data_IF_686258773738
#
_entry.id   IF_686258773738
#
_cell.length_a   1.000
_cell.length_b   1.000
_cell.length_c   1.000
_cell.angle_alpha   90.00
_cell.angle_beta   90.00
_cell.angle_gamma   90.00
#
_symmetry.space_group_name_H-M   'P 1'
#
loop_
_entity.id
_entity.type
_entity.pdbx_description
1 polymer ?
#
# COMPACT_ATOMS: atom_id res chain seq x y z
N UNK A 1 13.98 5.26 -3.18
CA UNK A 1 14.86 4.98 -2.38
C UNK A 1 14.14 3.78 -1.69
N UNK A 2 12.95 3.80 -1.26
CA UNK A 2 12.50 2.64 -0.96
C UNK A 2 12.29 1.07 -1.81
N UNK A 3 11.74 1.43 -2.89
CA UNK A 3 11.79 0.60 -4.03
C UNK A 3 13.14 -0.18 -4.45
N UNK A 4 14.47 0.64 -4.57
CA UNK A 4 15.52 0.23 -4.74
C UNK A 4 16.27 -0.73 -3.95
N UNK A 5 16.00 -0.65 -2.42
CA UNK A 5 16.30 -1.40 -1.20
C UNK A 5 15.56 -2.25 -1.29
N UNK A 6 14.52 -2.34 -1.88
CA UNK A 6 13.65 -3.65 -0.94
C UNK A 6 14.24 -4.47 -2.46
N UNK A 7 14.26 -4.14 -3.42
CA UNK A 7 15.11 -5.47 -4.30
C UNK A 7 16.20 -5.26 -4.23
N UNK A 8 17.40 -4.69 -3.84
CA UNK A 8 18.64 -5.02 -3.50
C UNK A 8 18.42 -6.36 -2.30
N UNK A 9 17.45 -5.75 -1.20
CA UNK A 9 17.42 -6.88 -0.11
C UNK A 9 16.94 -8.00 -0.88
N UNK A 10 15.96 -8.33 -1.59
CA UNK A 10 15.48 -9.41 -2.46
C UNK A 10 16.87 -10.42 -3.08
N UNK A 11 17.32 -9.81 -4.00
CA UNK A 11 17.90 -10.19 -4.62
C UNK A 11 19.19 -11.05 -3.89
N UNK A 12 19.97 -10.50 -2.93
CA UNK A 12 20.28 -11.03 -1.60
C UNK A 12 20.01 -12.26 -0.68
N UNK A 13 18.82 -12.46 -1.17
CA UNK A 13 17.98 -13.79 -0.41
C UNK A 13 18.69 -15.20 -0.98
N UNK A 14 19.33 -15.96 -0.65
CA UNK A 14 19.54 -17.21 -1.56
C UNK A 14 18.57 -18.62 -1.54
N UNK A 15 17.99 -18.02 -1.60
CA UNK A 15 16.39 -18.50 -1.33
C UNK A 15 15.67 -18.32 -2.49
N UNK A 16 15.71 -17.11 -3.03
CA UNK A 16 15.47 -16.13 -4.18
C UNK A 16 16.00 -16.48 -5.44
N UNK A 17 15.01 -16.54 -6.55
CA UNK A 17 15.46 -17.32 -8.00
C UNK A 17 14.46 -15.98 -8.42
N UNK A 18 13.46 -15.57 -8.09
CA UNK A 18 12.80 -14.92 -9.20
C UNK A 18 11.76 -14.09 -8.25
N UNK A 19 11.58 -12.94 -9.20
CA UNK A 19 10.75 -12.02 -8.05
C UNK A 19 9.06 -11.52 -9.25
N UNK A 20 8.42 -11.71 -8.94
CA UNK A 20 7.15 -11.26 -9.77
C UNK A 20 7.01 -9.72 -9.23
N UNK A 21 6.99 -8.96 -9.95
CA UNK A 21 6.35 -7.38 -9.57
C UNK A 21 5.40 -6.85 -10.62
N UNK A 22 4.08 -6.76 -9.46
CA UNK A 22 3.65 -5.62 -10.50
C UNK A 22 3.78 -4.14 -11.10
N UNK A 23 3.34 -3.87 -12.46
CA UNK A 23 3.33 -2.77 -12.69
C UNK A 23 2.08 -2.33 -13.51
N UNK A 24 2.20 -0.53 -13.20
CA UNK A 24 0.88 -0.52 -13.76
C UNK A 24 0.83 0.66 -15.36
N UNK A 25 2.33 0.73 -15.29
CA UNK A 25 2.67 1.73 -16.44
C UNK A 25 4.08 1.36 -17.01
N UNK A 26 4.83 2.27 -18.01
CA UNK A 26 5.56 1.95 -18.82
C UNK A 26 6.95 2.98 -18.35
N UNK A 27 6.43 3.99 -17.36
CA UNK A 27 7.78 4.27 -16.29
C UNK A 27 7.92 3.34 -15.40
N UNK A 28 7.10 2.76 -14.94
CA UNK A 28 7.65 1.56 -13.52
C UNK A 28 8.26 0.36 -14.50
N UNK A 29 7.94 -0.26 -15.19
CA UNK A 29 8.67 -1.37 -16.02
C UNK A 29 10.15 -0.72 -16.51
N UNK A 30 9.97 0.38 -16.99
CA UNK A 30 11.81 1.15 -16.94
C UNK A 30 12.33 0.78 -15.92
N UNK A 31 11.73 1.35 -14.94
CA UNK A 31 12.12 1.97 -13.08
C UNK A 31 12.61 -0.03 -13.13
N UNK A 32 12.16 -0.62 -12.71
CA UNK A 32 12.02 -2.16 -12.45
C UNK A 32 13.45 -2.91 -13.39
N UNK A 33 13.62 -2.47 -15.36
CA UNK A 33 14.25 -3.21 -15.69
C UNK A 33 15.22 -2.53 -15.41
N UNK A 34 16.00 -1.20 -15.14
CA UNK A 34 16.90 -0.46 -15.07
C UNK A 34 17.31 -0.57 -13.38
N UNK A 35 16.58 -0.90 -12.45
CA UNK A 35 16.80 -1.21 -10.96
C UNK A 35 17.55 -2.74 -11.08
N UNK A 36 17.01 -3.73 -11.97
CA UNK A 36 17.41 -5.41 -12.17
C UNK A 36 18.68 -5.46 -13.24
N UNK A 37 18.97 -4.46 -13.90
CA UNK A 37 20.33 -4.15 -14.56
C UNK A 37 21.79 -3.69 -13.85
N UNK A 38 21.53 -3.12 -12.88
CA UNK A 38 22.26 -2.37 -11.64
C UNK A 38 22.53 -0.99 -12.10
N UNK A 39 21.53 -0.30 -12.94
CA UNK A 39 21.71 0.97 -13.53
C UNK A 39 21.34 2.07 -12.16
N UNK A 40 21.83 3.13 -12.50
CA UNK A 40 21.00 3.91 -11.82
C UNK A 40 20.28 4.87 -12.48
N UNK A 41 18.99 4.85 -11.45
CA UNK A 41 18.15 5.68 -12.27
C UNK A 41 17.87 7.08 -12.06
N UNK A 42 17.92 7.60 -13.58
CA UNK A 42 17.47 8.93 -13.56
C UNK A 42 16.95 9.51 -12.80
N UNK A 43 17.05 11.17 -12.77
CA UNK A 43 16.33 12.05 -11.89
C UNK A 43 14.60 12.34 -12.98
N UNK A 44 14.63 12.50 -14.45
CA UNK A 44 13.65 12.30 -15.15
C UNK A 44 12.66 11.02 -14.89
N UNK A 45 13.11 9.84 -14.73
CA UNK A 45 12.57 8.54 -14.37
C UNK A 45 11.90 8.60 -13.20
N UNK A 46 12.50 8.85 -12.33
CA UNK A 46 12.09 9.24 -10.67
C UNK A 46 10.60 10.07 -11.03
N UNK A 47 10.89 10.82 -11.69
CA UNK A 47 9.31 11.98 -11.80
C UNK A 47 8.33 11.32 -12.52
N UNK A 48 8.69 10.50 -13.70
CA UNK A 48 7.64 9.92 -14.46
C UNK A 48 6.80 8.87 -13.71
N UNK A 49 8.00 8.15 -12.58
CA UNK A 49 7.00 6.85 -11.73
C UNK A 49 6.45 7.62 -11.22
N UNK A 50 5.19 7.97 -10.92
CA UNK A 50 3.96 8.55 -10.09
C UNK A 50 3.64 7.52 -8.59
N UNK A 51 4.38 7.71 -7.31
CA UNK A 51 3.79 7.44 -6.64
C UNK A 51 2.25 8.25 -5.81
N UNK A 52 1.67 7.74 -6.35
CA UNK A 52 0.41 7.85 -5.85
C UNK A 52 -0.58 7.89 -4.83
N UNK A 53 -0.28 8.66 -3.63
CA UNK A 53 -0.77 8.34 -2.42
C UNK A 53 -1.67 7.56 -1.88
N UNK A 54 -1.40 6.27 -1.24
CA UNK A 54 -2.51 5.79 -1.12
C UNK A 54 -2.62 5.92 0.41
N UNK A 55 -4.64 5.57 0.64
CA UNK A 55 -5.31 5.85 2.09
C UNK A 55 -5.87 4.41 2.39
N UNK A 56 -6.36 4.08 3.76
CA UNK A 56 -7.07 3.36 4.13
C UNK A 56 -8.65 4.07 3.87
N UNK A 57 -9.24 3.85 3.48
CA UNK A 57 -10.79 4.56 3.38
C UNK A 57 -12.10 3.49 4.05
N UNK A 58 -12.54 4.27 5.17
CA UNK A 58 -13.83 3.51 5.45
C UNK A 58 -15.13 4.14 5.65
N UNK A 59 -16.30 3.28 4.88
CA UNK A 59 -17.48 4.17 4.31
C UNK A 59 -18.32 4.18 5.33
N UNK A 60 -19.70 5.45 4.85
CA UNK A 60 -20.47 5.50 6.07
C UNK A 60 -21.36 4.34 6.35
N UNK A 61 -21.33 2.67 5.61
CA UNK A 61 -22.42 1.84 6.13
C UNK A 61 -21.30 0.91 7.02
N UNK A 62 -20.46 1.59 7.59
CA UNK A 62 -19.85 0.77 9.04
C UNK A 62 -20.63 0.57 9.66
N UNK A 63 -21.22 -0.77 10.80
CA UNK A 63 -21.83 -0.98 11.45
C UNK A 63 -20.76 -1.10 13.00
N UNK A 64 -19.66 -0.60 13.03
CA UNK A 64 -19.07 -0.11 14.04
C UNK A 64 -18.57 -1.83 14.83
N UNK A 65 -18.90 -2.76 14.03
CA UNK A 65 -18.45 -4.31 14.79
C UNK A 65 -17.07 -4.27 15.45
N UNK A 66 -16.21 -3.59 15.20
CA UNK A 66 -14.87 -3.85 16.30
C UNK A 66 -13.99 -4.93 15.30
N UNK A 67 -14.33 -5.40 14.38
CA UNK A 67 -13.33 -6.79 13.63
C UNK A 67 -12.44 -6.14 13.14
N UNK A 68 -12.36 -5.04 12.86
CA UNK A 68 -10.68 -4.71 12.17
C UNK A 68 -10.58 -3.76 12.89
N UNK A 69 -11.05 -3.81 14.06
CA UNK A 69 -9.79 -3.58 14.96
C UNK A 69 -8.82 -4.27 15.25
N UNK A 70 -9.26 -5.39 15.89
CA UNK A 70 -8.89 -6.86 16.37
C UNK A 70 -7.77 -7.41 15.30
N UNK A 71 -8.19 -7.18 14.09
CA UNK A 71 -7.00 -7.78 12.66
C UNK A 71 -6.45 -6.41 12.62
N UNK A 72 -6.13 -5.65 13.61
CA UNK A 72 -4.96 -4.52 12.94
C UNK A 72 -3.90 -4.39 13.84
N UNK A 73 -2.51 -5.29 13.64
CA UNK A 73 -1.60 -5.60 14.51
C UNK A 73 -0.41 -3.97 14.70
N UNK A 74 -0.95 -3.19 13.81
CA UNK A 74 -0.81 -1.93 13.77
C UNK A 74 -1.32 -0.88 14.36
N UNK A 75 -2.33 -0.97 15.43
CA UNK A 75 -2.62 -0.33 16.72
C UNK A 75 -3.11 1.11 15.56
N UNK A 76 -3.99 0.95 14.33
CA UNK A 76 -4.00 2.06 13.37
C UNK A 76 -5.33 2.13 13.08
N UNK A 77 -6.13 1.76 13.43
CA UNK A 77 -7.48 1.68 13.65
C UNK A 77 -8.63 1.75 15.36
N UNK A 78 -9.23 2.46 15.63
CA UNK A 78 -10.37 2.76 16.81
C UNK A 78 -11.66 3.11 16.44
N UNK A 79 -12.68 2.50 17.10
CA UNK A 79 -13.96 2.99 17.21
C UNK A 79 -14.10 4.45 16.81
N UNK A 80 -14.54 4.99 16.02
CA UNK A 80 -15.74 6.30 16.11
C UNK A 80 -17.07 6.40 16.43
N UNK A 81 -17.99 7.17 16.91
CA UNK A 81 -19.69 7.02 16.64
C UNK A 81 -20.07 6.67 15.74
N UNK A 82 -19.79 6.53 14.52
CA UNK A 82 -20.56 6.27 13.54
C UNK A 82 -19.76 4.99 12.81
N UNK A 83 -19.01 5.04 12.62
CA UNK A 83 -17.63 4.33 11.84
C UNK A 83 -16.31 4.21 12.37
N UNK A 84 -15.54 2.94 12.08
CA UNK A 84 -14.38 2.39 12.37
C UNK A 84 -13.12 4.21 11.79
N UNK A 85 -11.93 4.76 12.65
CA UNK A 85 -11.23 5.64 12.18
C UNK A 85 -10.08 5.17 12.21
N UNK A 86 -9.22 5.77 11.01
CA UNK A 86 -7.67 5.23 10.73
C UNK A 86 -6.54 6.40 11.65
N UNK A 87 -5.70 5.89 11.76
CA UNK A 87 -4.52 6.31 12.05
C UNK A 87 -3.19 6.10 10.60
N UNK A 88 -3.59 7.56 10.00
CA UNK A 88 -2.86 7.52 8.73
C UNK A 88 -1.20 7.05 8.90
N UNK A 89 -0.79 7.44 10.57
CA UNK A 89 0.48 7.61 11.15
C UNK A 89 0.67 6.58 11.11
N UNK A 90 -0.01 5.45 11.58
CA UNK A 90 0.61 4.12 11.77
C UNK A 90 -0.14 3.13 10.80
N UNK A 91 -0.90 3.68 10.12
CA UNK A 91 -1.60 2.48 8.75
C UNK A 91 -0.71 2.50 7.88
N UNK A 92 -0.03 0.92 7.97
CA UNK A 92 0.44 0.35 7.03
C UNK A 92 -0.29 -0.03 5.55
N UNK A 93 -1.33 0.46 4.89
CA UNK A 93 -2.15 0.01 4.10
C UNK A 93 -1.59 -1.74 3.69
N UNK A 94 -1.45 -2.89 5.16
CA UNK A 94 -1.26 -4.20 4.50
C UNK A 94 -3.18 -5.12 4.54
N UNK A 95 -4.28 -4.45 4.62
CA UNK A 95 -5.52 -4.79 3.58
C UNK A 95 -5.66 -5.49 4.84
N UNK A 96 -5.45 -6.65 5.72
CA UNK A 96 -6.34 -7.48 6.90
C UNK A 96 -7.71 -7.21 7.46
N UNK A 97 -7.71 -5.44 7.89
CA UNK A 97 -9.00 -4.99 8.19
C UNK A 97 -9.60 -4.76 7.19
N UNK A 98 -9.33 -4.77 5.82
CA UNK A 98 -10.00 -5.16 5.17
C UNK A 98 -11.05 -6.47 4.87
N UNK A 99 -10.02 -7.62 5.26
CA UNK A 99 -10.53 -8.64 4.42
C UNK A 99 -10.92 -9.30 5.84
N UNK A 100 -11.41 -8.56 6.83
CA UNK A 100 -11.80 -8.46 8.31
C UNK A 100 -13.37 -7.81 8.44
N UNK A 101 -13.80 -7.27 7.45
CA UNK A 101 -14.74 -6.06 7.64
C UNK A 101 -16.04 -7.13 7.03
N UNK A 102 -16.76 -7.71 7.38
CA UNK A 102 -18.02 -8.28 6.64
C UNK A 102 -19.14 -7.45 5.75
N UNK A 103 -18.75 -6.00 6.15
CA UNK A 103 -19.92 -5.49 5.09
C UNK A 103 -18.56 -4.62 3.81
N UNK A 104 -17.92 -4.96 3.69
CA UNK A 104 -17.07 -4.79 2.73
C UNK A 104 -16.36 -3.37 2.86
N UNK A 105 -16.68 -2.40 3.64
CA UNK A 105 -16.50 -0.88 3.90
C UNK A 105 -15.31 -0.47 3.78
N UNK A 106 -14.37 -1.11 4.41
CA UNK A 106 -12.63 -0.82 4.23
C UNK A 106 -12.18 -0.69 3.00
N UNK A 107 -11.43 0.04 2.63
CA UNK A 107 -10.74 -0.12 0.95
C UNK A 107 -9.52 0.58 1.18
N UNK A 108 -8.43 0.19 0.84
CA UNK A 108 -7.35 0.77 -0.22
C UNK A 108 -7.47 2.13 -1.24
N UNK A 109 -7.54 2.63 -0.93
CA UNK A 109 -7.99 3.94 -2.28
C UNK A 109 -6.93 5.06 -2.49
N UNK A 110 -6.37 5.26 -3.76
CA UNK A 110 -5.82 6.13 -4.23
C UNK A 110 -5.90 7.66 -4.13
N UNK A 111 -5.01 8.41 -3.38
CA UNK A 111 -5.11 10.12 -3.57
C UNK A 111 -6.21 10.68 -2.87
N UNK A 112 -6.82 11.61 -2.67
CA UNK A 112 -7.50 12.52 -2.24
C UNK A 112 -9.15 12.13 -2.91
N UNK A 113 -9.02 10.86 -3.52
CA UNK A 113 -10.73 10.50 -4.45
C UNK A 113 -11.34 10.48 -2.82
N UNK A 114 -11.76 11.34 -2.00
CA UNK A 114 -12.71 11.32 -1.45
C UNK A 114 -13.72 11.70 -1.66
N UNK A 115 -14.51 11.36 -2.90
CA UNK A 115 -15.75 11.25 -3.32
C UNK A 115 -16.66 10.42 -3.99
N UNK A 116 -16.69 9.25 -3.32
CA UNK A 116 -17.92 8.39 -3.62
C UNK A 116 -19.39 8.23 -3.44
#
# INVERSE_FOLDING_TARGET
QEVEEAFKFLRELPSCDAVAVGMKDEAEIEMNVAIFNDQTLTEDLRKRVHTVARRLAVYDRCTVCGLCIDACDQDALRLGDDKAVVDDSKCILCGYCAAACPEYVIRVVLGDSGKW
#
